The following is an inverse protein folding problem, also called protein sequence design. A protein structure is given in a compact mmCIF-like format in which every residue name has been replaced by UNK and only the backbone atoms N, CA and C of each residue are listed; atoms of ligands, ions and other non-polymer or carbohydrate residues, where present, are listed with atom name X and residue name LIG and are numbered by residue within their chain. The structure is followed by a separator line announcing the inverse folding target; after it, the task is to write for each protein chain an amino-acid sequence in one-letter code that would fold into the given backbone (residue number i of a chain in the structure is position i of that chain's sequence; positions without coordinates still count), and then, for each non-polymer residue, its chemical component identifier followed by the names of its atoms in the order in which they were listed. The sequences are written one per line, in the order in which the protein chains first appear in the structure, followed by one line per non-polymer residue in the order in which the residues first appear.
data_IF_321402410630
#
_entry.id   IF_321402410630
#
_cell.length_a   1.000
_cell.length_b   1.000
_cell.length_c   1.000
_cell.angle_alpha   90.00
_cell.angle_beta   90.00
_cell.angle_gamma   90.00
#
_symmetry.space_group_name_H-M   'P 1'
#
loop_
_entity.id
_entity.type
_entity.pdbx_description
1 polymer ?
#
# COMPACT_ATOMS: atom_id res chain seq x y z
N UNK A 1 12.62 32.37 -9.47
CA UNK A 1 13.11 31.80 -7.76
C UNK A 1 11.61 32.09 -7.79
N UNK A 2 10.82 31.34 -7.44
CA UNK A 2 9.05 31.60 -6.92
C UNK A 2 9.51 31.30 -5.57
N UNK A 3 9.08 32.77 -5.06
CA UNK A 3 8.67 32.36 -3.61
C UNK A 3 7.59 32.46 -3.35
N UNK A 4 6.87 30.97 -3.13
CA UNK A 4 5.41 30.99 -2.32
C UNK A 4 5.58 30.74 -0.79
N UNK A 5 5.78 32.02 -0.23
CA UNK A 5 5.46 32.41 1.21
C UNK A 5 4.35 33.11 1.12
N UNK A 6 3.43 32.31 2.15
CA UNK A 6 2.38 32.37 2.49
C UNK A 6 2.71 33.51 3.31
N UNK A 7 2.90 35.13 2.68
CA UNK A 7 3.04 36.20 3.75
C UNK A 7 1.64 36.75 4.51
N UNK A 8 1.31 36.79 5.26
CA UNK A 8 0.08 36.81 6.00
C UNK A 8 0.56 38.34 6.56
N UNK A 9 0.40 39.34 5.98
CA UNK A 9 0.78 40.94 5.91
C UNK A 9 -0.58 41.41 6.61
N UNK A 10 -0.06 41.71 8.25
CA UNK A 10 -1.41 41.75 8.92
C UNK A 10 -1.58 43.62 8.49
N UNK A 11 -1.06 44.20 7.92
CA UNK A 11 -0.96 45.93 7.56
C UNK A 11 -1.63 46.17 5.83
N UNK A 12 -2.89 46.38 5.90
CA UNK A 12 -4.04 47.04 4.88
C UNK A 12 -2.84 47.62 3.64
N UNK A 13 -3.20 46.68 2.41
CA UNK A 13 -2.63 47.24 1.43
C UNK A 13 -3.84 48.60 0.80
N UNK A 14 -2.77 49.63 0.69
CA UNK A 14 -3.07 51.13 0.13
C UNK A 14 -3.29 50.48 -1.89
N UNK A 15 -4.59 50.33 -2.05
CA UNK A 15 -4.56 50.63 -3.24
C UNK A 15 -4.15 51.46 -3.91
N UNK A 16 -2.94 51.49 -4.52
CA UNK A 16 -2.08 52.21 -5.83
C UNK A 16 -3.12 52.55 -7.36
N UNK A 17 -4.07 53.06 -7.85
CA UNK A 17 -4.82 53.40 -8.39
C UNK A 17 -6.01 52.26 -9.30
N UNK A 18 -6.90 52.84 -9.62
CA UNK A 18 -7.72 52.33 -10.23
C UNK A 18 -7.85 52.68 -11.54
N UNK A 19 -7.68 51.26 -12.67
CA UNK A 19 -7.23 52.07 -14.50
C UNK A 19 -7.98 50.96 -15.23
N UNK A 20 -8.32 51.16 -16.12
CA UNK A 20 -8.84 51.01 -17.22
C UNK A 20 -8.15 49.59 -17.94
N UNK A 21 -8.27 48.50 -17.69
CA UNK A 21 -7.45 47.31 -18.30
C UNK A 21 -7.77 45.91 -17.65
N UNK A 22 -8.27 45.94 -16.45
CA UNK A 22 -8.60 44.64 -15.85
C UNK A 22 -9.64 43.80 -16.33
N UNK A 23 -9.84 42.48 -17.25
CA UNK A 23 -11.15 42.36 -17.64
C UNK A 23 -11.76 41.55 -16.40
N UNK A 24 -12.93 41.61 -15.98
CA UNK A 24 -13.91 41.57 -14.95
C UNK A 24 -13.96 39.93 -15.00
N UNK A 25 -13.62 39.67 -13.60
CA UNK A 25 -13.47 37.86 -13.17
C UNK A 25 -14.64 37.27 -13.84
N UNK A 26 -14.47 36.13 -13.61
CA UNK A 26 -15.54 35.21 -14.11
C UNK A 26 -16.18 34.53 -13.25
N UNK A 27 -16.23 35.04 -12.20
CA UNK A 27 -16.71 34.51 -10.56
C UNK A 27 -16.94 35.51 -9.88
N UNK A 28 -18.23 36.19 -9.21
CA UNK A 28 -18.04 37.29 -8.68
C UNK A 28 -17.87 37.22 -7.17
N UNK A 29 -16.24 36.93 -6.34
CA UNK A 29 -15.84 36.62 -5.42
C UNK A 29 -14.15 37.18 -5.63
N UNK A 30 -13.80 38.17 -5.05
CA UNK A 30 -12.83 38.18 -5.32
C UNK A 30 -11.20 37.65 -5.68
N UNK A 31 -10.61 37.78 -6.91
CA UNK A 31 -9.44 37.14 -6.46
C UNK A 31 -8.39 38.47 -7.26
N UNK A 32 -7.47 37.95 -6.51
CA UNK A 32 -6.06 39.09 -6.60
C UNK A 32 -5.22 38.62 -7.67
N UNK A 33 -5.38 38.28 -9.04
CA UNK A 33 -4.83 38.64 -10.28
C UNK A 33 -3.12 38.72 -10.23
N UNK A 34 -2.33 38.04 -10.54
CA UNK A 34 -0.64 38.36 -10.49
C UNK A 34 -0.42 38.25 -12.28
N UNK A 35 -0.59 39.83 -12.51
CA UNK A 35 0.47 39.72 -13.73
C UNK A 35 1.87 39.65 -13.66
N UNK A 36 2.94 38.84 -13.69
CA UNK A 36 4.57 39.51 -13.94
C UNK A 36 4.56 40.16 -15.61
N UNK A 37 4.83 41.02 -15.48
CA UNK A 37 5.21 42.10 -17.01
C UNK A 37 6.80 41.51 -17.08
N UNK A 38 7.41 41.26 -17.93
CA UNK A 38 8.59 40.52 -18.25
C UNK A 38 10.06 41.79 -18.15
N UNK A 39 9.68 43.17 -17.70
CA UNK A 39 10.96 44.01 -17.99
C UNK A 39 11.17 45.05 -16.79
N UNK A 40 11.38 44.18 -15.26
CA UNK A 40 11.86 44.68 -14.78
C UNK A 40 11.32 45.92 -13.74
N UNK A 41 9.96 46.10 -14.32
CA UNK A 41 9.18 47.51 -14.04
C UNK A 41 8.19 46.98 -12.39
N UNK A 42 8.24 48.24 -11.75
CA UNK A 42 7.33 47.27 -10.48
C UNK A 42 6.52 46.49 -10.74
N UNK A 43 5.47 45.72 -9.90
CA UNK A 43 4.12 44.89 -9.73
C UNK A 43 3.13 46.11 -9.98
N UNK A 44 2.54 45.86 -10.85
CA UNK A 44 1.20 46.58 -10.60
C UNK A 44 -0.05 46.01 -10.16
N UNK A 45 -0.72 46.43 -9.27
CA UNK A 45 -2.02 45.53 -8.26
C UNK A 45 -2.92 45.65 -8.94
N UNK A 46 -3.65 44.77 -9.59
CA UNK A 46 -5.14 45.47 -9.66
C UNK A 46 -6.35 45.08 -8.36
N UNK A 47 -6.38 46.05 -7.21
CA UNK A 47 -6.95 45.60 -6.25
C UNK A 47 -8.71 46.15 -6.37
N UNK A 48 -9.42 45.06 -6.57
CA UNK A 48 -10.73 45.17 -6.43
C UNK A 48 -11.32 45.02 -5.23
N UNK A 49 -12.26 46.27 -4.88
CA UNK A 49 -12.85 46.43 -3.36
C UNK A 49 -13.74 45.08 -3.05
N UNK A 50 -13.32 44.61 -1.85
CA UNK A 50 -14.07 43.33 -1.53
C UNK A 50 -15.51 43.66 -1.10
N UNK A 51 -16.48 43.22 -1.54
CA UNK A 51 -18.16 43.32 -1.11
C UNK A 51 -18.69 42.10 0.18
N UNK A 52 -18.93 42.55 1.29
CA UNK A 52 -18.66 41.65 2.33
C UNK A 52 -20.23 41.26 2.18
N UNK A 53 -21.15 41.55 1.16
CA UNK A 53 -22.65 41.52 1.66
C UNK A 53 -23.02 40.64 0.73
N UNK A 54 -22.36 39.27 0.74
CA UNK A 54 -23.35 38.05 0.15
C UNK A 54 -23.03 36.63 1.23
N UNK A 55 -21.66 36.48 1.36
CA UNK A 55 -21.26 34.96 2.01
C UNK A 55 -22.07 34.52 3.19
N UNK A 56 -23.48 33.69 2.87
CA UNK A 56 -24.07 32.95 3.87
C UNK A 56 -22.90 32.23 4.73
N UNK A 57 -22.94 31.74 5.86
CA UNK A 57 -22.23 31.31 6.70
C UNK A 57 -22.45 29.65 6.62
N UNK A 58 -21.73 29.33 5.41
CA UNK A 58 -22.22 28.18 4.69
C UNK A 58 -21.57 27.70 3.56
N UNK A 59 -20.81 28.68 3.09
CA UNK A 59 -20.45 28.29 1.52
C UNK A 59 -18.17 27.95 1.89
N UNK A 60 -18.24 26.41 1.76
CA UNK A 60 -16.66 26.60 1.50
C UNK A 60 -16.12 27.91 0.77
N UNK A 61 -15.00 28.27 1.52
CA UNK A 61 -14.26 28.99 0.53
C UNK A 61 -13.87 28.67 -1.36
N UNK A 62 -14.50 29.61 -2.09
CA UNK A 62 -14.27 29.01 -3.82
C UNK A 62 -12.25 28.80 -4.06
N UNK A 63 -12.28 27.69 -3.54
CA UNK A 63 -10.98 26.66 -3.84
C UNK A 63 -10.98 27.11 -5.50
N UNK A 64 -10.02 27.96 -5.44
CA UNK A 64 -9.29 28.72 -6.73
C UNK A 64 -9.08 27.33 -7.56
N UNK A 65 -9.46 26.79 -8.82
CA UNK A 65 -9.33 26.47 -9.64
C UNK A 65 -7.95 26.58 -10.32
N UNK A 66 -7.12 26.71 -9.29
CA UNK A 66 -5.77 26.20 -9.71
C UNK A 66 -5.94 24.81 -10.41
N UNK A 67 -5.10 24.75 -10.96
CA UNK A 67 -4.47 23.26 -11.50
C UNK A 67 -3.70 23.08 -10.62
N UNK A 68 -3.71 23.09 -9.30
CA UNK A 68 -3.10 23.03 -8.15
C UNK A 68 -2.31 21.02 -8.44
N UNK A 69 -1.28 20.74 -8.82
CA UNK A 69 -0.92 19.80 -9.05
C UNK A 69 -1.37 18.86 -7.80
N UNK A 70 -1.76 17.89 -7.52
CA UNK A 70 -1.64 17.07 -6.67
C UNK A 70 -0.78 16.58 -6.37
N UNK A 71 0.14 16.92 -5.38
CA UNK A 71 1.19 15.84 -5.03
C UNK A 71 1.54 14.75 -4.54
N UNK A 72 2.14 13.67 -5.55
CA UNK A 72 1.62 12.22 -5.50
C UNK A 72 1.69 12.29 -3.96
N UNK A 73 1.39 11.68 -3.39
CA UNK A 73 1.17 10.55 -2.15
C UNK A 73 2.95 9.88 -2.28
N UNK A 74 3.47 10.01 -0.70
CA UNK A 74 4.89 9.42 -0.63
C UNK A 74 4.62 7.77 0.33
N UNK A 75 5.70 6.72 0.31
CA UNK A 75 5.25 5.82 1.19
C UNK A 75 6.59 4.73 0.86
N UNK A 76 6.90 3.74 1.31
CA UNK A 76 7.76 2.58 0.99
C UNK A 76 6.51 1.03 1.44
N UNK A 77 6.78 0.04 0.89
CA UNK A 77 6.77 -1.41 0.85
C UNK A 77 7.91 -1.74 1.48
N UNK A 78 7.93 -1.40 2.40
CA UNK A 78 8.78 -1.98 3.59
C UNK A 78 9.84 -3.65 3.40
N UNK A 79 8.72 -4.22 3.30
CA UNK A 79 8.39 -6.20 2.90
C UNK A 79 7.79 -6.66 2.84
N UNK A 80 7.84 -7.67 2.07
CA UNK A 80 6.74 -8.53 1.69
C UNK A 80 7.29 -10.41 2.35
N UNK A 81 6.43 -10.37 2.79
CA UNK A 81 6.62 -12.22 3.30
C UNK A 81 5.29 -13.15 3.16
N UNK A 82 5.32 -14.36 3.15
CA UNK A 82 4.16 -15.06 2.17
C UNK A 82 3.00 -14.91 3.41
N UNK A 83 2.70 -14.19 3.97
CA UNK A 83 1.63 -13.83 4.94
C UNK A 83 1.15 -12.29 5.14
N UNK A 84 2.30 -11.31 5.02
CA UNK A 84 1.83 -10.31 5.49
C UNK A 84 2.67 -9.43 4.41
N UNK A 85 2.74 -7.88 4.05
CA UNK A 85 3.09 -6.96 3.62
C UNK A 85 2.73 -5.77 4.63
N UNK A 86 4.28 -5.42 5.26
CA UNK A 86 3.82 -3.92 5.89
C UNK A 86 4.82 -2.85 4.95
N UNK A 87 4.85 -1.50 5.32
CA UNK A 87 5.14 -0.18 4.78
C UNK A 87 4.24 0.88 5.75
N UNK A 88 4.36 2.24 5.09
CA UNK A 88 3.86 3.30 5.19
C UNK A 88 3.64 3.97 4.36
N UNK A 89 2.24 5.16 4.46
CA UNK A 89 1.82 6.03 3.35
C UNK A 89 1.52 7.18 3.90
N UNK A 90 1.92 8.45 3.30
CA UNK A 90 1.08 9.64 3.52
C UNK A 90 0.76 10.35 2.57
N UNK A 91 -0.31 10.92 2.60
CA UNK A 91 -0.83 12.12 1.55
C UNK A 91 0.15 13.04 1.92
N UNK A 92 0.49 13.84 0.62
CA UNK A 92 1.56 14.74 0.34
C UNK A 92 1.35 16.09 0.57
N UNK A 93 0.18 16.29 0.14
CA UNK A 93 -1.00 17.42 0.26
C UNK A 93 -1.31 17.61 1.85
N UNK A 94 -1.58 16.94 2.12
CA UNK A 94 -2.65 16.62 3.95
C UNK A 94 -2.14 15.73 4.50
N UNK A 95 -0.80 15.64 5.09
CA UNK A 95 0.06 15.13 6.31
C UNK A 95 -0.83 14.69 7.70
N UNK A 96 -1.92 15.75 7.84
CA UNK A 96 -3.36 15.28 8.92
C UNK A 96 -3.71 14.00 8.41
N UNK A 97 -4.11 14.23 7.02
CA UNK A 97 -5.06 12.46 6.33
C UNK A 97 -4.19 11.19 6.68
N UNK A 98 -5.20 10.35 7.01
CA UNK A 98 -4.62 8.90 7.00
C UNK A 98 -4.70 8.66 5.27
N UNK A 99 -3.60 7.65 5.22
CA UNK A 99 -3.98 7.61 3.28
C UNK A 99 -4.19 5.84 3.30
N UNK A 100 -5.26 6.18 2.45
CA UNK A 100 -6.01 4.59 1.70
C UNK A 100 -4.66 3.84 0.99
N UNK A 101 -3.95 2.44 0.82
CA UNK A 101 -3.37 1.91 0.36
C UNK A 101 -4.20 0.48 -0.35
N UNK A 102 -3.88 0.21 -0.92
CA UNK A 102 -4.74 -0.92 -2.03
C UNK A 102 -3.61 -1.65 -2.55
N UNK A 103 -3.55 -2.90 -2.41
CA UNK A 103 -2.68 -3.74 -2.22
C UNK A 103 -3.29 -4.92 -3.52
N UNK A 104 -2.06 -4.85 -4.23
CA UNK A 104 -2.26 -5.78 -6.05
C UNK A 104 -1.06 -6.88 -5.87
N UNK A 105 -1.52 -8.11 -6.68
CA UNK A 105 -1.01 -9.55 -6.81
C UNK A 105 -0.36 -9.18 -8.59
N UNK A 106 0.29 -9.87 -9.05
CA UNK A 106 0.31 -10.07 -10.90
C UNK A 106 1.88 -10.67 -10.45
N UNK A 107 2.58 -10.61 -12.02
CA UNK A 107 3.58 -11.39 -12.54
C UNK A 107 4.74 -10.23 -12.92
N UNK A 108 4.61 -9.20 -13.40
CA UNK A 108 5.48 -7.79 -14.40
C UNK A 108 4.33 -6.55 -13.94
N UNK A 109 3.43 -6.73 -13.12
CA UNK A 109 2.35 -5.66 -13.11
C UNK A 109 1.45 -5.97 -11.82
N UNK A 110 0.49 -4.73 -11.59
CA UNK A 110 -0.28 -4.96 -10.36
C UNK A 110 -1.20 -5.09 -11.30
N UNK A 111 -1.71 -6.49 -11.40
CA UNK A 111 -2.87 -6.96 -12.44
C UNK A 111 -4.39 -7.24 -11.24
N UNK A 112 -4.10 -7.99 -10.44
CA UNK A 112 -5.48 -8.32 -9.30
C UNK A 112 -5.43 -7.79 -8.36
N UNK A 113 -6.41 -6.74 -8.23
CA UNK A 113 -6.46 -6.01 -6.60
C UNK A 113 -6.92 -7.75 -5.25
N UNK A 114 -6.29 -7.29 -4.21
CA UNK A 114 -6.39 -8.50 -3.46
C UNK A 114 -6.79 -7.75 -2.06
N UNK A 115 -7.10 -6.84 -1.69
CA UNK A 115 -7.68 -6.11 -0.59
C UNK A 115 -7.16 -4.33 -0.44
N UNK A 116 -7.54 -3.61 0.58
CA UNK A 116 -7.48 -2.78 0.60
C UNK A 116 -7.01 -1.83 2.33
N UNK A 117 -6.40 -1.34 3.12
CA UNK A 117 -6.61 -1.05 4.10
C UNK A 117 -6.07 0.77 4.39
N UNK A 118 -6.09 1.42 5.27
CA UNK A 118 -5.79 2.79 5.86
C UNK A 118 -4.84 2.46 6.85
N UNK A 119 -3.43 3.45 6.25
CA UNK A 119 -2.11 3.63 6.58
C UNK A 119 -2.01 4.39 7.78
N UNK A 120 -2.60 3.79 8.78
CA UNK A 120 -2.42 4.80 10.21
C UNK A 120 -1.75 4.36 11.57
N UNK A 121 -1.48 3.14 10.91
CA UNK A 121 -1.02 2.43 12.06
C UNK A 121 0.59 2.98 13.36
N UNK A 122 0.65 2.88 14.25
CA UNK A 122 1.92 3.43 14.95
C UNK A 122 3.60 3.39 14.23
N UNK A 123 4.70 4.00 14.94
CA UNK A 123 5.96 3.06 14.40
C UNK A 123 6.53 2.30 15.10
N UNK A 124 6.93 1.62 14.43
CA UNK A 124 7.70 0.29 15.21
C UNK A 124 9.06 -0.03 16.35
N UNK A 125 9.87 1.15 15.53
CA UNK A 125 11.01 1.82 16.39
C UNK A 125 11.21 3.07 16.62
N UNK A 126 12.09 3.87 17.29
CA UNK A 126 12.79 4.89 17.25
C UNK A 126 12.69 5.71 15.54
N UNK A 127 14.00 4.99 14.88
CA UNK A 127 14.39 5.10 14.01
C UNK A 127 13.13 4.86 12.85
N UNK A 128 12.25 4.14 12.96
CA UNK A 128 10.96 4.05 11.99
C UNK A 128 10.05 5.70 12.47
N UNK A 129 10.10 5.79 13.64
CA UNK A 129 9.23 7.37 14.11
C UNK A 129 10.10 8.38 13.61
N UNK A 130 11.15 8.51 13.35
CA UNK A 130 12.22 9.50 12.90
C UNK A 130 12.10 9.53 11.57
N UNK A 131 12.20 8.35 10.76
CA UNK A 131 12.08 8.38 9.52
C UNK A 131 10.16 8.57 8.71
N UNK A 132 9.79 8.06 9.16
CA UNK A 132 8.23 8.24 8.39
C UNK A 132 7.65 9.78 9.22
N UNK A 133 7.86 10.50 10.64
CA UNK A 133 7.79 11.83 10.69
C UNK A 133 8.82 13.11 9.84
N UNK A 134 9.91 12.51 9.30
CA UNK A 134 10.68 13.52 8.05
C UNK A 134 9.88 13.38 6.94
N UNK A 135 9.13 12.02 6.33
CA UNK A 135 8.12 12.41 4.99
C UNK A 135 7.30 12.59 5.18
N UNK A 136 6.12 12.80 6.60
CA UNK A 136 5.28 13.09 6.21
C UNK A 136 4.58 14.06 7.34
N UNK A 137 5.71 14.92 7.86
CA UNK A 137 4.82 16.40 8.13
C UNK A 137 5.40 16.47 9.92
N UNK A 138 6.12 15.57 10.12
CA UNK A 138 6.16 15.31 11.91
C UNK A 138 4.90 14.19 12.18
N UNK A 139 3.92 13.80 11.44
CA UNK A 139 3.46 12.57 11.84
C UNK A 139 3.54 11.05 11.26
N UNK A 140 3.88 10.53 12.41
CA UNK A 140 4.86 8.84 12.32
C UNK A 140 3.69 7.70 12.13
N UNK A 141 2.20 8.05 12.38
CA UNK A 141 1.00 6.96 12.53
C UNK A 141 0.67 6.87 11.02
N UNK A 142 1.41 6.43 10.28
CA UNK A 142 1.39 6.00 9.05
C UNK A 142 1.56 4.35 8.30
N UNK A 143 2.43 3.95 9.67
CA UNK A 143 2.71 2.47 9.34
C UNK A 143 0.73 1.16 8.84
N UNK A 144 0.98 0.81 7.85
CA UNK A 144 0.58 -0.73 7.19
C UNK A 144 0.92 -1.55 7.41
N UNK A 145 -0.16 -2.96 8.09
CA UNK A 145 0.45 -4.27 8.10
C UNK A 145 -0.78 -5.09 7.54
N UNK A 146 -0.66 -5.49 6.46
CA UNK A 146 -2.05 -6.30 4.80
C UNK A 146 -1.95 -7.65 5.41
N UNK A 147 -2.34 -8.26 5.89
CA UNK A 147 -2.27 -10.05 6.04
C UNK A 147 -3.24 -10.53 4.46
N UNK A 148 -1.92 -11.04 3.46
CA UNK A 148 -2.30 -11.63 2.57
C UNK A 148 -3.68 -12.83 2.76
N UNK A 149 -4.41 -12.61 1.50
CA UNK A 149 -5.66 -13.58 1.64
C UNK A 149 -5.15 -14.80 1.55
N UNK A 150 -5.15 -16.22 2.15
CA UNK A 150 -5.05 -17.69 2.08
C UNK A 150 -5.31 -17.75 0.68
N UNK A 151 -5.72 -17.60 -0.40
CA UNK A 151 -5.81 -17.86 -1.39
C UNK A 151 -4.96 -17.43 -2.51
N UNK A 152 -3.99 -16.37 -2.36
CA UNK A 152 -2.70 -15.81 -2.80
C UNK A 152 -1.42 -16.26 -2.53
N UNK A 153 -1.34 -16.93 -1.30
CA UNK A 153 0.08 -17.03 -0.16
C UNK A 153 0.75 -18.16 -1.67
N UNK A 154 2.28 -17.99 -1.18
CA UNK A 154 2.63 -18.97 -1.86
C UNK A 154 3.18 -19.11 -3.11
N UNK A 155 2.38 -17.77 -4.16
CA UNK A 155 2.91 -18.14 -5.34
C UNK A 155 3.62 -17.26 -5.43
N UNK A 156 5.30 -17.94 -5.46
CA UNK A 156 6.68 -17.54 -5.82
C UNK A 156 6.38 -16.82 -7.00
N UNK A 157 5.70 -17.46 -7.80
CA UNK A 157 5.93 -16.83 -9.37
C UNK A 157 5.45 -15.08 -9.54
N UNK A 158 4.66 -14.80 -8.20
CA UNK A 158 3.81 -13.36 -7.94
C UNK A 158 4.94 -12.46 -7.32
N UNK A 159 4.14 -11.18 -7.59
CA UNK A 159 4.73 -10.23 -6.95
C UNK A 159 4.05 -9.05 -6.36
N UNK A 160 4.07 -8.29 -5.36
CA UNK A 160 2.75 -7.68 -4.74
C UNK A 160 3.46 -6.07 -4.83
N UNK A 161 2.46 -4.92 -5.03
CA UNK A 161 2.40 -3.96 -5.26
C UNK A 161 1.24 -3.16 -3.78
N UNK A 162 1.99 -2.30 -3.94
CA UNK A 162 1.11 -1.34 -3.13
C UNK A 162 0.84 0.37 -3.52
N UNK A 163 -0.58 0.35 -3.60
CA UNK A 163 -0.94 1.89 -4.30
C UNK A 163 -1.75 3.08 -3.25
N UNK A 164 -1.54 3.55 -3.25
CA UNK A 164 -2.53 5.23 -2.64
C UNK A 164 -3.83 5.36 -3.73
N UNK A 165 -4.52 6.25 -2.79
CA UNK A 165 -5.48 6.27 -3.33
C UNK A 165 -5.62 7.38 -4.79
N UNK A 166 -4.62 8.19 -4.63
CA UNK A 166 -4.27 8.94 -6.19
C UNK A 166 -3.68 8.42 -7.29
N UNK A 167 -3.19 6.93 -6.64
CA UNK A 167 -2.79 5.89 -8.18
C UNK A 167 -1.14 5.60 -7.90
N UNK A 168 -0.30 6.57 -6.77
CA UNK A 168 0.56 6.38 -6.54
C UNK A 168 1.46 5.32 -5.95
N UNK A 169 2.24 4.08 -7.08
CA UNK A 169 2.65 3.38 -6.68
C UNK A 169 3.74 2.99 -5.14
N UNK A 170 3.66 2.92 -4.47
CA UNK A 170 4.74 3.00 -3.68
C UNK A 170 6.22 2.25 -3.59
N UNK A 171 6.82 2.92 -3.05
CA UNK A 171 8.26 2.50 -3.09
C UNK A 171 8.96 1.42 -3.03
N UNK A 172 9.71 0.15 -3.78
CA UNK A 172 9.59 -1.18 -3.55
C UNK A 172 9.03 -1.63 -3.44
N UNK A 173 7.44 -1.07 -4.06
CA UNK A 173 6.85 -2.23 -4.76
C UNK A 173 6.72 -3.08 -5.99
N UNK A 174 6.19 -4.00 -6.03
CA UNK A 174 6.89 -5.09 -6.94
C UNK A 174 7.83 -6.34 -6.52
N UNK A 175 8.04 -6.30 -5.73
CA UNK A 175 8.64 -7.50 -4.72
C UNK A 175 7.98 -8.77 -4.96
N UNK A 176 8.80 -9.87 -4.65
CA UNK A 176 8.38 -10.78 -4.88
C UNK A 176 7.49 -11.17 -3.82
N UNK A 177 6.27 -12.20 -3.65
CA UNK A 177 5.98 -12.72 -3.18
C UNK A 177 6.70 -14.11 -2.24
N UNK A 178 7.66 -13.85 -1.16
CA UNK A 178 7.97 -14.57 -0.32
C UNK A 178 6.92 -16.08 -0.68
N UNK A 179 7.58 -17.29 -0.76
CA UNK A 179 7.12 -18.60 -0.71
C UNK A 179 6.66 -19.05 0.96
N UNK A 180 5.69 -20.00 1.34
CA UNK A 180 5.37 -19.95 2.49
C UNK A 180 6.66 -21.32 2.68
N UNK A 181 7.21 -21.11 3.16
CA UNK A 181 8.07 -21.88 3.34
C UNK A 181 8.40 -21.83 4.96
N UNK A 182 7.17 -22.39 5.63
CA UNK A 182 7.32 -22.90 7.41
C UNK A 182 8.34 -23.56 7.00
N UNK A 183 9.39 -23.64 8.34
CA UNK A 183 9.64 -24.94 8.46
C UNK A 183 9.76 -26.08 8.49
N UNK A 184 10.74 -26.64 7.95
CA UNK A 184 10.44 -27.97 7.24
C UNK A 184 10.24 -28.94 8.84
N UNK A 185 8.92 -29.97 8.72
CA UNK A 185 8.67 -30.55 9.89
C UNK A 185 9.69 -31.34 10.44
N UNK A 186 9.81 -30.85 11.66
CA UNK A 186 10.74 -31.82 12.70
C UNK A 186 10.92 -33.70 11.99
N UNK A 187 9.62 -34.37 12.11
CA UNK A 187 9.55 -35.27 11.51
C UNK A 187 8.60 -35.61 10.55
N UNK A 188 9.02 -35.87 9.28
CA UNK A 188 7.59 -37.16 8.67
C UNK A 188 7.21 -38.31 8.98
N UNK A 189 6.22 -38.98 8.97
CA UNK A 189 6.66 -40.85 9.08
C UNK A 189 5.41 -41.31 8.23
N UNK A 190 5.49 -42.29 7.86
CA UNK A 190 4.42 -42.66 7.06
C UNK A 190 4.22 -43.91 7.45
N UNK A 191 2.41 -44.76 6.93
CA UNK A 191 1.87 -45.76 7.65
C UNK A 191 1.12 -46.90 7.63
N UNK A 192 1.71 -47.52 6.57
CA UNK A 192 1.90 -48.08 6.56
C UNK A 192 3.96 -48.14 6.19
N UNK A 193 4.87 -48.65 6.37
CA UNK A 193 6.18 -48.24 5.98
C UNK A 193 6.41 -48.31 4.42
N UNK A 194 5.77 -49.95 3.75
CA UNK A 194 5.46 -50.79 3.12
C UNK A 194 4.43 -51.26 2.38
N UNK A 195 3.78 -49.75 1.99
CA UNK A 195 2.36 -50.22 1.37
C UNK A 195 2.30 -50.90 0.53
N UNK A 196 1.35 -52.01 0.23
CA UNK A 196 0.63 -52.36 -0.73
C UNK A 196 -0.44 -51.73 -1.77
N UNK A 197 -0.26 -52.48 -2.98
CA UNK A 197 -1.11 -52.02 -3.99
C UNK A 197 -2.55 -51.63 -2.97
N UNK A 198 -3.46 -50.25 -3.17
CA UNK A 198 -4.57 -50.12 -2.76
C UNK A 198 -4.76 -49.96 -1.47
N UNK A 199 -3.57 -49.95 -1.02
CA UNK A 199 -3.90 -49.95 0.76
C UNK A 199 -3.80 -48.59 1.32
N UNK A 200 -4.33 -48.01 2.05
CA UNK A 200 -4.39 -46.73 2.63
C UNK A 200 -3.08 -46.07 3.42
N UNK A 201 -2.46 -45.34 2.96
CA UNK A 201 -1.00 -44.50 3.61
C UNK A 201 -1.41 -43.50 4.40
N UNK A 202 -1.16 -43.37 5.42
CA UNK A 202 -0.92 -42.17 6.49
C UNK A 202 0.18 -41.65 6.59
N UNK A 203 0.32 -40.40 6.21
CA UNK A 203 1.29 -39.14 6.25
C UNK A 203 1.17 -38.64 7.97
N UNK A 204 2.30 -38.25 8.50
CA UNK A 204 2.08 -37.07 9.95
C UNK A 204 3.44 -36.58 9.97
N UNK A 205 2.97 -35.27 9.90
CA UNK A 205 4.04 -34.47 10.21
C UNK A 205 4.22 -34.18 11.54
N UNK A 206 5.16 -33.89 12.48
CA UNK A 206 5.27 -33.70 14.03
C UNK A 206 4.71 -32.40 14.22
N UNK A 207 3.55 -32.68 15.12
CA UNK A 207 3.13 -30.96 15.41
C UNK A 207 3.91 -29.92 15.77
N UNK A 208 4.29 -28.87 15.25
CA UNK A 208 4.92 -27.75 15.30
C UNK A 208 4.01 -26.59 16.37
N UNK A 209 4.10 -26.42 17.09
CA UNK A 209 3.74 -25.22 18.63
C UNK A 209 3.31 -23.96 17.50
N UNK A 210 2.13 -23.97 17.29
CA UNK A 210 1.84 -22.59 17.02
C UNK A 210 1.59 -22.30 15.34
N UNK A 211 1.46 -23.83 14.38
CA UNK A 211 1.68 -23.86 13.40
C UNK A 211 -0.28 -24.52 13.08
N UNK A 212 -0.95 -24.02 12.47
CA UNK A 212 -2.79 -23.88 11.81
C UNK A 212 -2.73 -24.40 10.90
N UNK A 213 -1.52 -25.02 9.70
CA UNK A 213 -1.46 -25.36 8.61
C UNK A 213 -0.73 -26.01 8.05
N UNK A 214 -0.43 -27.26 7.04
CA UNK A 214 0.19 -28.13 6.57
C UNK A 214 0.31 -28.37 5.51
N UNK A 215 1.34 -28.48 4.30
CA UNK A 215 1.06 -28.68 3.22
C UNK A 215 2.12 -29.89 2.93
N UNK A 216 1.38 -31.43 2.05
CA UNK A 216 2.03 -32.46 1.81
C UNK A 216 2.36 -32.50 0.27
N UNK A 217 3.18 -32.60 -0.06
CA UNK A 217 3.66 -33.46 -1.44
C UNK A 217 4.29 -34.61 -1.26
N UNK A 218 3.70 -35.56 -2.13
CA UNK A 218 3.69 -37.05 -2.12
C UNK A 218 4.07 -36.95 -3.89
N UNK A 219 5.09 -37.81 -4.27
CA UNK A 219 5.86 -38.57 -5.29
C UNK A 219 5.63 -39.98 -5.21
N UNK A 220 5.21 -40.77 -6.50
CA UNK A 220 5.91 -41.97 -6.66
C UNK A 220 5.84 -41.94 -8.14
N UNK A 221 7.19 -42.55 -8.06
CA UNK A 221 7.62 -42.67 -10.13
C UNK A 221 7.70 -41.77 -10.58
N UNK A 222 7.94 -40.27 -10.10
CA UNK A 222 7.94 -39.41 -10.63
C UNK A 222 6.76 -38.16 -10.66
N UNK A 223 5.74 -39.15 -10.31
CA UNK A 223 4.17 -38.68 -10.63
C UNK A 223 3.90 -37.89 -9.07
N UNK A 224 2.95 -36.57 -9.36
CA UNK A 224 2.64 -36.46 -8.47
C UNK A 224 1.27 -36.94 -7.71
N UNK A 225 1.33 -37.14 -6.11
CA UNK A 225 -0.11 -37.61 -5.37
C UNK A 225 -0.18 -37.01 -4.90
N UNK A 226 -1.97 -36.34 -5.02
CA UNK A 226 -2.81 -35.87 -4.08
C UNK A 226 -3.20 -36.30 -2.94
N UNK A 227 -2.53 -36.14 -1.73
CA UNK A 227 -3.29 -36.72 -0.71
C UNK A 227 -4.64 -35.97 -0.19
N UNK A 228 -5.48 -36.34 0.83
CA UNK A 228 -6.34 -35.59 1.96
C UNK A 228 -5.57 -35.22 2.64
N UNK A 229 -5.98 -34.07 3.08
CA UNK A 229 -4.88 -33.25 4.04
C UNK A 229 -5.89 -32.90 5.02
N UNK A 230 -5.56 -33.69 6.73
CA UNK A 230 -6.48 -33.24 7.38
C UNK A 230 -5.22 -32.35 8.92
N UNK A 231 -5.33 -31.27 8.99
CA UNK A 231 -4.47 -30.73 9.96
C UNK A 231 -2.68 -31.43 9.76
N UNK A 232 -1.90 -31.71 10.55
CA UNK A 232 -1.00 -32.39 10.84
C UNK A 232 -0.58 -33.77 9.91
N UNK A 233 -1.74 -34.59 9.05
CA UNK A 233 -1.65 -35.37 8.74
C UNK A 233 -2.15 -36.02 7.00
N UNK A 234 -1.73 -36.50 6.64
CA UNK A 234 -2.31 -36.75 4.82
C UNK A 234 -2.53 -38.09 4.79
N UNK A 235 -3.27 -38.55 3.82
CA UNK A 235 -4.09 -39.53 3.35
C UNK A 235 -3.89 -39.89 1.77
N UNK A 236 -3.99 -40.87 1.11
CA UNK A 236 -3.80 -41.53 0.17
C UNK A 236 -3.73 -42.76 -0.01
N UNK A 237 -4.50 -43.13 -1.49
CA UNK A 237 -4.14 -44.54 -1.10
C UNK A 237 -2.87 -45.27 -2.63
N UNK A 238 -2.04 -45.89 -1.55
CA UNK A 238 -1.08 -46.61 -2.92
C UNK A 238 -1.49 -47.35 -4.03
N UNK A 239 -1.05 -46.44 -4.94
CA UNK A 239 -1.28 -46.74 -6.53
C UNK A 239 -0.17 -47.22 -7.13
N UNK A 240 0.95 -47.71 -6.41
CA UNK A 240 2.14 -48.18 -6.80
C UNK A 240 2.93 -49.11 -5.88
N UNK A 241 3.37 -50.47 -6.11
CA UNK A 241 4.35 -50.95 -4.99
C UNK A 241 5.18 -50.73 -5.62
N UNK A 242 6.03 -49.79 -4.71
CA UNK A 242 7.16 -49.24 -4.51
C UNK A 242 7.56 -48.05 -4.00
N UNK A 243 9.08 -46.99 -4.15
CA UNK A 243 9.52 -46.32 -3.01
C UNK A 243 8.29 -45.15 -3.46
N UNK A 244 8.01 -44.49 -1.91
CA UNK A 244 7.36 -43.22 -2.11
C UNK A 244 8.27 -42.13 -1.59
N UNK A 245 8.26 -40.87 -2.06
CA UNK A 245 9.06 -39.70 -1.47
C UNK A 245 7.93 -38.56 -0.97
N UNK A 246 7.70 -38.36 -0.17
CA UNK A 246 7.12 -37.43 0.75
C UNK A 246 7.77 -36.37 1.64
N UNK A 247 7.30 -34.99 1.36
CA UNK A 247 7.56 -34.00 1.77
C UNK A 247 6.39 -33.03 2.88
N UNK A 248 6.94 -32.19 4.07
CA UNK A 248 5.95 -31.94 4.75
C UNK A 248 6.27 -30.54 5.02
N UNK A 249 5.73 -29.42 4.72
CA UNK A 249 6.04 -27.68 5.37
C UNK A 249 4.61 -27.41 5.39
N UNK A 250 5.14 -26.56 6.84
CA UNK A 250 4.26 -25.27 7.59
C UNK A 250 3.87 -24.88 6.85
N UNK A 251 2.67 -24.38 7.02
CA UNK A 251 1.93 -22.75 6.21
C UNK A 251 1.79 -22.18 6.95
#
# INVERSE_FOLDING_TARGET
MNYNGNECRLNSPTVLQNGTGCPAPASGCGQIDYDSVADGGTDNYCGHTLYTDGCGSGSSTPGGNTTDGNTPSDGYMDSVSCTTVTGWACDADDFGKSQQVTFWIGTTAPETQIGTMIASGDPVSQADLTAIAGFCGGNAQRRFTFTIPEQYRGQTDKKIWVKTEDGTILKESGENLSPCIGPACVSLTMSPATPKYGETVNLTCAQVAGATSYSFNVTADGNMISPTVTNNTATFNAIYTGSYQASCSIN
#
